data_IF_907826480301
#
_entry.id   IF_907826480301
#
_cell.length_a   1.000
_cell.length_b   1.000
_cell.length_c   1.000
_cell.angle_alpha   90.00
_cell.angle_beta   90.00
_cell.angle_gamma   90.00
#
_symmetry.space_group_name_H-M   'P 1'
#
loop_
_entity.id
_entity.type
_entity.pdbx_description
1 polymer ?
#
# COMPACT_ATOMS: atom_id res chain seq x y z
N UNK A 1 -5.90 -1.28 -15.06
CA UNK A 1 -4.79 -2.09 -14.22
C UNK A 1 -3.53 -1.33 -13.63
N UNK A 2 -2.84 -1.02 -12.28
CA UNK A 2 -1.86 -0.78 -12.21
C UNK A 2 -0.38 -2.07 -11.81
N UNK A 3 0.34 -2.62 -12.93
CA UNK A 3 1.15 -3.47 -13.38
C UNK A 3 2.69 -3.18 -13.29
N UNK A 4 4.15 -2.97 -13.56
CA UNK A 4 4.75 -2.94 -14.05
C UNK A 4 5.23 -2.55 -15.52
N UNK A 5 4.13 -2.79 -16.60
CA UNK A 5 4.06 -2.55 -17.52
C UNK A 5 3.12 -1.25 -17.97
N UNK A 6 1.89 -1.10 -16.75
CA UNK A 6 1.19 -0.06 -17.01
C UNK A 6 2.23 1.11 -16.43
N UNK A 7 2.78 1.01 -15.64
CA UNK A 7 3.58 1.89 -14.43
C UNK A 7 5.51 2.50 -15.49
N UNK A 8 5.70 1.56 -16.30
CA UNK A 8 6.26 1.38 -17.27
C UNK A 8 6.07 2.97 -18.34
N UNK A 9 4.66 2.69 -19.13
CA UNK A 9 4.30 3.67 -19.44
C UNK A 9 4.12 4.91 -19.06
N UNK A 10 3.77 5.09 -18.04
CA UNK A 10 3.02 6.19 -17.19
C UNK A 10 4.17 6.80 -16.81
N UNK A 11 5.43 6.78 -16.65
CA UNK A 11 6.62 6.76 -16.23
C UNK A 11 7.16 7.45 -17.99
N UNK A 12 6.52 6.79 -19.08
CA UNK A 12 7.59 7.05 -20.20
C UNK A 12 6.92 8.55 -20.59
N UNK A 13 5.59 8.37 -20.00
CA UNK A 13 4.81 9.69 -20.74
C UNK A 13 4.88 10.75 -20.10
N UNK A 14 4.93 10.61 -18.66
CA UNK A 14 5.12 11.60 -17.60
C UNK A 14 5.75 12.46 -16.80
N UNK A 15 6.71 11.22 -16.52
CA UNK A 15 8.16 11.32 -15.39
C UNK A 15 7.42 10.80 -14.82
N UNK A 16 8.84 9.82 -13.69
CA UNK A 16 8.59 9.86 -12.26
C UNK A 16 7.54 9.96 -11.65
N UNK A 17 6.99 9.29 -10.59
CA UNK A 17 6.07 10.37 -9.54
C UNK A 17 6.83 10.14 -8.17
N UNK A 18 6.10 11.60 -7.86
CA UNK A 18 6.90 12.31 -6.97
C UNK A 18 5.90 12.13 -5.54
N UNK A 19 4.14 11.52 -5.90
CA UNK A 19 3.53 11.31 -4.62
C UNK A 19 2.72 9.72 -5.86
N UNK A 20 2.54 8.70 -4.95
CA UNK A 20 1.67 7.81 -5.39
C UNK A 20 0.57 7.48 -3.76
N UNK A 21 -0.49 7.39 -3.83
CA UNK A 21 -1.49 7.13 -2.99
C UNK A 21 -2.03 6.07 -3.07
N UNK A 22 -2.83 5.49 -2.44
CA UNK A 22 -3.21 4.54 -2.01
C UNK A 22 -4.25 4.11 -0.81
N UNK A 23 -5.50 4.74 -1.09
CA UNK A 23 -7.04 5.02 -0.32
C UNK A 23 -7.24 3.79 -0.05
N UNK A 24 -7.74 2.44 1.08
CA UNK A 24 -8.33 1.59 1.29
C UNK A 24 -8.09 0.75 0.02
N UNK A 25 -7.02 0.27 -0.70
CA UNK A 25 -6.94 -0.47 -2.24
C UNK A 25 -5.82 -1.44 -2.16
N UNK A 26 -5.05 -1.44 -0.44
CA UNK A 26 -3.45 -1.83 -0.91
C UNK A 26 -3.98 -2.96 -0.43
N UNK A 27 -5.06 -3.93 0.44
CA UNK A 27 -5.57 -4.27 1.41
C UNK A 27 -6.48 -5.64 0.17
N UNK A 28 -6.60 -4.93 -0.56
CA UNK A 28 -7.46 -5.75 -1.72
C UNK A 28 -6.54 -6.15 -3.00
N UNK A 29 -5.28 -6.48 -2.64
CA UNK A 29 -4.04 -6.62 -3.98
C UNK A 29 -3.96 -8.03 -3.67
N UNK A 30 -4.28 -8.56 -4.95
CA UNK A 30 -3.97 -10.20 -4.71
C UNK A 30 -2.15 -10.17 -4.59
N UNK A 31 -1.77 -9.44 -5.92
CA UNK A 31 -0.63 -10.07 -6.14
C UNK A 31 0.42 -9.16 -5.68
N UNK A 32 1.00 -8.69 -4.33
CA UNK A 32 1.43 -7.60 -3.62
C UNK A 32 2.99 -7.15 -4.21
N UNK A 33 3.68 -8.03 -4.20
CA UNK A 33 4.46 -7.91 -5.14
C UNK A 33 4.79 -7.43 -6.54
N UNK A 34 4.03 -7.81 -6.77
CA UNK A 34 3.89 -7.46 -8.43
C UNK A 34 3.44 -5.65 -8.48
N UNK A 35 2.12 -5.68 -7.68
CA UNK A 35 2.16 -4.36 -7.24
C UNK A 35 3.16 -3.35 -6.73
N UNK A 36 3.79 -3.65 -5.63
CA UNK A 36 5.35 -3.12 -5.26
C UNK A 36 6.51 -2.81 -6.65
N UNK A 37 6.24 -3.91 -7.13
CA UNK A 37 7.56 -3.49 -8.53
C UNK A 37 7.08 -2.31 -9.64
N UNK A 38 5.81 -2.14 -9.50
CA UNK A 38 4.74 -1.38 -10.46
C UNK A 38 4.66 0.05 -9.77
N UNK A 39 5.23 0.30 -7.77
CA UNK A 39 5.16 1.43 -7.50
C UNK A 39 6.72 1.78 -7.57
N UNK A 40 7.59 0.48 -7.59
CA UNK A 40 9.28 1.06 -7.41
C UNK A 40 9.20 1.71 -8.54
N UNK A 41 8.57 1.16 -10.16
CA UNK A 41 9.03 1.47 -11.27
C UNK A 41 8.57 2.94 -11.30
N UNK A 42 7.55 3.52 -11.31
CA UNK A 42 7.08 4.49 -11.32
C UNK A 42 7.57 5.81 -10.12
N UNK A 43 7.76 5.41 -9.35
CA UNK A 43 8.12 6.37 -7.82
C UNK A 43 9.50 6.99 -8.32
N UNK A 44 9.49 8.15 -8.45
CA UNK A 44 11.00 8.89 -8.13
C UNK A 44 11.26 8.15 -7.18
N UNK A 45 13.05 8.64 -6.75
CA UNK A 45 13.95 8.48 -6.18
C UNK A 45 13.47 9.08 -4.76
N UNK A 46 12.95 10.37 -5.02
CA UNK A 46 12.66 10.93 -3.66
C UNK A 46 11.17 11.46 -3.80
N UNK A 47 10.75 10.16 -4.12
CA UNK A 47 9.10 10.40 -4.09
C UNK A 47 8.40 9.56 -3.00
N UNK A 48 7.16 9.88 -2.65
CA UNK A 48 6.47 9.20 -1.39
C UNK A 48 5.03 7.82 -1.47
N UNK A 49 5.36 7.09 -1.21
CA UNK A 49 4.31 6.37 -1.35
C UNK A 49 3.69 6.38 -0.18
N UNK A 50 2.20 6.82 -0.18
CA UNK A 50 1.05 6.39 0.89
C UNK A 50 0.02 5.57 0.88
N UNK A 51 -0.43 4.89 2.09
CA UNK A 51 -0.85 3.54 2.03
C UNK A 51 -2.15 4.24 3.27
N UNK A 52 -3.14 4.13 2.96
CA UNK A 52 -4.18 4.01 3.42
C UNK A 52 -4.78 2.57 3.76
N UNK A 53 -5.05 1.81 5.10
CA UNK A 53 -5.48 0.32 5.13
C UNK A 53 -5.58 -0.01 6.53
N UNK A 54 -6.60 -0.48 6.69
CA UNK A 54 -7.25 -1.20 8.26
C UNK A 54 -5.81 -2.07 8.65
N UNK A 55 -5.77 -1.21 10.05
CA UNK A 55 -4.61 -1.80 10.66
C UNK A 55 -5.55 -3.44 11.55
N UNK A 56 -4.47 -4.24 11.13
CA UNK A 56 -4.58 -5.93 11.65
C UNK A 56 -4.79 -5.05 12.77
N UNK A 57 -4.10 -4.96 13.93
CA UNK A 57 -4.47 -4.86 15.73
C UNK A 57 -5.12 -4.54 16.33
N UNK A 58 -5.94 -3.65 14.95
CA UNK A 58 -7.34 -3.25 15.47
C UNK A 58 -8.52 -3.75 15.42
N UNK A 59 -8.24 -4.66 14.21
CA UNK A 59 -9.08 -5.71 13.84
C UNK A 59 -9.45 -6.87 15.19
N UNK A 60 -8.07 -6.90 15.54
CA UNK A 60 -7.70 -8.24 16.59
C UNK A 60 -8.38 -7.95 17.83
N UNK A 61 -7.75 -6.74 18.21
CA UNK A 61 -8.21 -5.74 19.60
C UNK A 61 -9.59 -5.44 20.01
N UNK A 62 -10.56 -5.12 18.66
CA UNK A 62 -12.12 -4.62 18.76
C UNK A 62 -12.76 -5.78 18.03
N UNK A 63 -12.35 -6.91 17.84
CA UNK A 63 -13.36 -8.02 17.82
C UNK A 63 -13.75 -7.48 16.25
N UNK A 64 -13.15 -6.64 15.20
CA UNK A 64 -13.54 -5.99 13.98
C UNK A 64 -14.19 -7.34 13.20
N UNK A 65 -14.53 -7.98 12.89
CA UNK A 65 -14.74 -9.14 11.97
C UNK A 65 -15.50 -8.97 10.86
N UNK A 66 -16.21 -8.06 10.75
CA UNK A 66 -16.87 -7.70 9.67
C UNK A 66 -16.16 -6.54 8.38
N UNK A 67 -14.84 -6.99 8.83
CA UNK A 67 -14.00 -6.28 8.11
C UNK A 67 -13.01 -7.85 7.32
N UNK A 68 -13.60 -8.66 7.70
CA UNK A 68 -12.96 -9.68 7.35
C UNK A 68 -13.77 -10.41 6.16
N UNK A 69 -13.94 -9.93 5.10
CA UNK A 69 -14.77 -10.54 3.59
C UNK A 69 -13.80 -10.42 2.44
N UNK A 70 -14.33 -11.18 1.29
CA UNK A 70 -13.24 -12.14 0.79
C UNK A 70 -12.75 -10.56 -0.78
N UNK A 71 -13.01 -9.30 -0.49
CA UNK A 71 -12.37 -8.43 -1.01
C UNK A 71 -10.93 -7.92 -0.23
N UNK A 72 -11.04 -7.77 1.11
CA UNK A 72 -9.68 -8.09 1.80
C UNK A 72 -8.95 -8.84 1.33
N UNK A 73 -8.08 -9.13 0.74
CA UNK A 73 -7.18 -10.33 0.09
C UNK A 73 -5.99 -10.05 1.04
N UNK A 74 -5.62 -9.06 2.01
CA UNK A 74 -4.56 -9.05 2.93
C UNK A 74 -5.09 -8.31 3.96
N UNK A 75 -4.62 -8.63 5.62
CA UNK A 75 -4.72 -7.58 6.48
C UNK A 75 -3.20 -7.37 7.13
N UNK A 76 -3.09 -5.97 7.16
CA UNK A 76 -1.49 -5.35 7.71
C UNK A 76 -1.40 -5.29 8.59
N UNK A 77 -0.24 -5.52 9.68
CA UNK A 77 0.17 -4.64 10.91
C UNK A 77 1.15 -3.53 10.31
N UNK A 78 1.80 -2.54 11.15
CA UNK A 78 2.82 -1.24 10.72
C UNK A 78 4.00 -2.37 10.52
N UNK A 79 4.16 -3.47 11.20
CA UNK A 79 5.60 -4.60 11.17
C UNK A 79 5.57 -4.74 10.46
N UNK A 80 4.20 -5.56 9.44
CA UNK A 80 4.27 -6.39 7.77
C UNK A 80 4.47 -5.56 7.17
N UNK A 81 3.87 -3.83 7.26
CA UNK A 81 4.40 -2.67 5.85
C UNK A 81 5.90 -2.51 5.99
N UNK A 82 6.20 -2.74 7.12
CA UNK A 82 7.66 -1.85 7.12
C UNK A 82 8.38 -2.70 6.61
N UNK A 83 7.92 -4.07 6.71
CA UNK A 83 8.82 -5.32 6.26
C UNK A 83 9.12 -4.95 4.50
N UNK A 84 7.51 -5.14 4.29
CA UNK A 84 7.52 -5.02 2.83
C UNK A 84 7.71 -3.83 2.03
N UNK A 85 8.15 -2.74 2.70
CA UNK A 85 8.14 -1.54 2.21
C UNK A 85 10.41 -1.42 2.05
N UNK A 86 10.95 -2.08 2.95
CA UNK A 86 11.79 -2.74 3.10
C UNK A 86 12.76 -3.52 1.85
N UNK A 87 11.60 -4.64 1.98
CA UNK A 87 12.27 -5.57 0.36
C UNK A 87 12.32 -4.21 -1.04
N UNK A 88 11.68 -3.57 -0.80
CA UNK A 88 11.32 -2.34 -2.19
C UNK A 88 12.18 -1.34 -2.00
N UNK A 89 13.40 -1.51 -0.93
CA UNK A 89 13.98 0.20 -0.62
C UNK A 89 13.38 0.83 -0.24
N UNK A 90 12.27 0.80 0.45
CA UNK A 90 11.20 1.97 1.20
C UNK A 90 11.27 1.80 2.43
N UNK A 91 11.87 3.35 3.21
CA UNK A 91 11.20 3.09 4.16
C UNK A 91 10.14 4.45 4.91
N UNK A 92 9.43 3.45 6.06
CA UNK A 92 8.24 4.03 6.40
C UNK A 92 9.18 5.38 6.94
N UNK A 93 8.42 6.87 6.79
CA UNK A 93 8.99 8.36 8.00
C UNK A 93 7.80 8.55 8.70
N UNK A 94 6.51 8.24 8.18
CA UNK A 94 5.65 8.84 9.14
C UNK A 94 4.38 7.95 8.84
N UNK A 95 3.77 7.33 10.44
CA UNK A 95 2.45 7.22 10.29
C UNK A 95 1.18 8.01 10.93
N UNK A 96 0.03 7.84 10.64
CA UNK A 96 -1.14 8.50 10.98
C UNK A 96 -2.49 7.51 11.35
N UNK A 97 -3.00 7.68 12.30
CA UNK A 97 -4.35 6.82 13.01
C UNK A 97 -5.45 7.86 12.61
N UNK A 98 -6.22 6.99 12.10
CA UNK A 98 -7.34 7.64 10.98
C UNK A 98 -8.67 7.28 12.10
N UNK A 99 -9.42 7.52 13.42
CA UNK A 99 -10.17 6.71 14.08
C UNK A 99 -11.81 6.86 13.12
N UNK A 100 -12.19 7.57 12.13
CA UNK A 100 -13.04 7.74 11.66
C UNK A 100 -13.36 6.62 10.26
N UNK A 101 -12.68 5.87 10.27
CA UNK A 101 -12.31 5.41 8.77
C UNK A 101 -12.31 3.54 9.19
N UNK A 102 -13.39 2.87 8.69
CA UNK A 102 -13.61 1.57 8.46
C UNK A 102 -12.40 0.58 9.03
N UNK A 103 -12.73 0.08 10.57
CA UNK A 103 -11.77 -0.92 11.01
C UNK A 103 -10.45 -0.12 11.88
#
# INVERSE_FOLDING_TARGET
>A
YFDPNSARDIRARHGPAKVIVTTNTFNHIGDLHRFMRAVDTLLADDGTFVIEVPRAKELIDHNEFDNIYHEHVSEFSLLSLVRLGEFFGLEVTDVHRLPHIHG
#
